data_IF_993598424065
#
_entry.id   IF_993598424065
#
_cell.length_a   1.000
_cell.length_b   1.000
_cell.length_c   1.000
_cell.angle_alpha   90.00
_cell.angle_beta   90.00
_cell.angle_gamma   90.00
#
_symmetry.space_group_name_H-M   'P 1'
#
loop_
_entity.id
_entity.type
_entity.pdbx_description
1 polymer ?
#
# COMPACT_ATOMS: atom_id res chain seq x y z
N UNK A 1 1.34 2.16 0.21
CA UNK A 1 1.84 2.19 -1.01
C UNK A 1 2.04 3.22 -2.27
N UNK A 2 2.82 3.23 -2.87
CA UNK A 2 2.59 3.76 -4.07
C UNK A 2 3.98 3.21 -5.26
N UNK A 3 3.23 2.87 -6.39
CA UNK A 3 3.75 2.15 -7.56
C UNK A 3 3.89 2.84 -8.58
N UNK A 4 4.77 2.61 -9.39
CA UNK A 4 5.05 3.31 -11.05
C UNK A 4 4.46 1.60 -11.64
N UNK A 5 3.50 1.96 -12.63
CA UNK A 5 2.92 0.89 -13.26
C UNK A 5 3.01 1.19 -14.78
N UNK A 6 3.13 0.38 -15.94
CA UNK A 6 3.02 0.39 -16.88
C UNK A 6 1.72 -0.14 -17.83
N UNK A 7 0.74 0.60 -18.21
CA UNK A 7 -0.41 -0.18 -18.84
C UNK A 7 0.13 -1.48 -19.98
N UNK A 8 -0.74 -3.02 -19.60
CA UNK A 8 -0.57 -3.17 -20.30
C UNK A 8 -0.85 -3.08 -22.20
N UNK A 9 -1.75 -2.11 -22.34
CA UNK A 9 -2.05 -1.31 -23.42
C UNK A 9 -1.26 -0.61 -24.09
N UNK A 10 0.04 -0.04 -23.66
CA UNK A 10 0.89 0.87 -23.88
C UNK A 10 1.13 0.60 -24.93
N UNK A 11 1.44 1.47 -26.18
CA UNK A 11 2.31 1.30 -27.53
C UNK A 11 3.78 1.11 -27.03
N UNK A 12 3.89 1.99 -26.20
CA UNK A 12 5.63 2.01 -25.67
C UNK A 12 6.18 1.30 -24.34
N UNK A 13 5.64 0.25 -24.43
CA UNK A 13 6.23 -0.58 -22.70
C UNK A 13 7.91 -0.34 -22.70
N UNK A 14 8.19 -0.08 -23.16
CA UNK A 14 9.90 -0.42 -22.93
C UNK A 14 10.11 1.22 -22.89
N UNK A 15 9.80 1.85 -23.64
CA UNK A 15 10.26 3.29 -23.24
C UNK A 15 9.87 3.89 -22.18
N UNK A 16 8.52 3.25 -21.69
CA UNK A 16 7.89 3.42 -20.16
C UNK A 16 8.75 3.30 -19.19
N UNK A 17 9.34 1.66 -19.29
CA UNK A 17 9.93 0.69 -18.25
C UNK A 17 11.53 1.80 -18.08
N UNK A 18 12.18 2.30 -19.15
CA UNK A 18 13.07 3.11 -19.21
C UNK A 18 13.04 4.39 -18.44
N UNK A 19 12.01 5.00 -18.71
CA UNK A 19 11.68 6.02 -18.16
C UNK A 19 11.14 6.14 -16.46
N UNK A 20 10.92 4.63 -15.92
CA UNK A 20 10.71 4.11 -14.57
C UNK A 20 11.77 4.27 -13.73
N UNK A 21 12.66 3.57 -14.68
CA UNK A 21 14.21 2.66 -14.49
C UNK A 21 14.76 4.54 -13.89
N UNK A 22 14.81 5.40 -14.74
CA UNK A 22 15.28 6.56 -14.97
C UNK A 22 14.82 7.52 -13.38
N UNK A 23 13.37 7.33 -13.28
CA UNK A 23 12.28 8.47 -12.17
C UNK A 23 13.22 7.54 -10.97
N UNK A 24 12.88 6.07 -10.83
CA UNK A 24 13.57 5.74 -9.55
C UNK A 24 14.88 5.51 -9.18
N UNK A 25 15.46 6.25 -9.95
CA UNK A 25 17.31 6.63 -9.09
C UNK A 25 16.81 7.71 -7.84
N UNK A 26 17.77 7.22 -6.97
CA UNK A 26 17.99 7.69 -5.43
C UNK A 26 17.44 9.23 -5.29
N UNK A 27 18.49 10.17 -6.63
CA UNK A 27 18.41 11.61 -6.22
C UNK A 27 16.57 11.52 -6.87
N UNK A 28 15.98 11.19 -7.70
CA UNK A 28 14.55 11.78 -7.65
C UNK A 28 13.57 11.18 -6.59
N UNK A 29 14.32 9.74 -6.03
CA UNK A 29 13.06 9.47 -5.18
C UNK A 29 13.16 10.44 -4.09
N UNK A 30 14.28 10.73 -3.80
CA UNK A 30 14.84 11.91 -2.34
C UNK A 30 14.27 13.32 -2.80
N UNK A 31 14.05 13.49 -3.96
CA UNK A 31 13.32 14.79 -4.38
C UNK A 31 11.71 14.71 -4.34
N UNK A 32 11.10 13.45 -4.38
CA UNK A 32 9.73 12.99 -4.55
C UNK A 32 9.47 13.05 -3.53
N UNK A 33 10.53 12.42 -2.16
CA UNK A 33 10.17 12.39 -0.88
C UNK A 33 10.24 13.93 -0.38
N UNK A 34 11.14 15.00 -0.60
CA UNK A 34 11.24 16.24 0.12
C UNK A 34 10.39 16.97 -0.54
N UNK A 35 9.58 16.20 -1.60
CA UNK A 35 8.54 17.61 -2.14
C UNK A 35 7.15 17.03 -1.77
N UNK A 36 6.77 15.92 -1.03
CA UNK A 36 5.19 15.71 -0.91
C UNK A 36 5.42 14.71 0.58
N UNK A 37 6.39 14.66 1.01
CA UNK A 37 6.41 13.91 2.37
C UNK A 37 6.68 12.10 2.66
N UNK A 38 6.74 12.37 1.91
CA UNK A 38 6.35 10.08 1.69
C UNK A 38 7.68 10.03 2.19
N UNK A 39 7.56 8.80 2.76
CA UNK A 39 9.13 7.89 3.30
C UNK A 39 9.43 7.57 1.67
N UNK A 40 10.80 7.91 1.55
CA UNK A 40 11.90 7.05 0.40
C UNK A 40 11.74 5.98 0.45
N UNK A 41 11.56 5.13 -0.92
CA UNK A 41 11.43 3.94 -1.02
C UNK A 41 12.85 2.91 -0.89
N UNK A 42 13.95 3.64 -0.55
CA UNK A 42 15.54 3.17 -0.72
C UNK A 42 16.02 3.72 0.76
N UNK A 43 17.18 3.21 1.34
CA UNK A 43 17.45 3.58 2.97
C UNK A 43 18.63 4.38 2.05
N UNK A 44 19.05 4.31 0.53
CA UNK A 44 20.10 5.27 -0.19
C UNK A 44 19.46 6.23 -0.33
N UNK A 45 18.14 6.61 -0.55
CA UNK A 45 17.17 7.62 -1.24
C UNK A 45 17.55 8.82 -0.04
N UNK A 46 17.16 8.00 1.26
CA UNK A 46 16.59 8.34 2.57
C UNK A 46 17.88 9.05 3.38
N UNK A 47 18.98 8.93 3.24
CA UNK A 47 19.85 9.50 3.19
C UNK A 47 20.33 10.86 2.86
N UNK A 48 19.40 10.77 1.33
CA UNK A 48 19.83 12.31 0.49
C UNK A 48 18.67 13.11 0.88
N UNK A 49 17.40 13.17 1.75
CA UNK A 49 16.45 13.28 2.30
C UNK A 49 16.94 15.00 3.05
N UNK A 50 15.89 15.55 3.42
CA UNK A 50 15.90 16.63 4.51
C UNK A 50 15.10 15.93 5.67
N UNK A 51 14.28 15.16 5.26
CA UNK A 51 13.79 14.50 6.83
C UNK A 51 13.71 12.94 7.15
N UNK A 52 13.90 12.30 6.46
CA UNK A 52 14.67 10.85 6.61
C UNK A 52 15.82 10.73 6.58
N UNK A 53 16.73 11.34 6.49
CA UNK A 53 18.20 11.42 6.85
C UNK A 53 18.55 10.76 7.92
N UNK A 54 19.86 10.14 8.15
CA UNK A 54 20.04 9.34 9.83
C UNK A 54 20.31 11.06 10.70
N UNK A 55 19.16 10.73 11.63
CA UNK A 55 19.13 12.14 12.53
C UNK A 55 18.13 13.05 12.44
N UNK A 56 17.27 12.93 10.87
CA UNK A 56 16.17 13.86 10.80
C UNK A 56 14.91 13.65 11.49
N UNK A 57 14.00 14.30 11.37
CA UNK A 57 12.90 14.20 12.30
C UNK A 57 11.93 13.24 12.10
N UNK A 58 11.70 12.54 10.90
CA UNK A 58 11.32 11.53 10.28
C UNK A 58 11.77 9.97 9.82
N UNK A 59 13.41 9.96 10.82
CA UNK A 59 13.94 8.94 10.53
C UNK A 59 13.07 7.91 11.11
N UNK A 60 12.79 8.14 12.25
CA UNK A 60 12.28 7.02 13.36
C UNK A 60 11.23 6.08 12.71
N UNK A 61 10.80 7.04 11.73
CA UNK A 61 9.42 6.46 10.70
C UNK A 61 10.23 5.21 9.97
N UNK A 62 11.20 4.82 9.55
CA UNK A 62 12.02 3.52 8.84
C UNK A 62 11.90 2.47 10.13
N UNK A 63 12.01 2.88 11.18
CA UNK A 63 12.43 1.27 12.60
C UNK A 63 10.52 0.99 12.65
N UNK A 64 10.23 2.33 12.55
CA UNK A 64 8.45 1.64 12.93
C UNK A 64 8.16 0.69 11.73
N UNK A 65 8.02 1.28 10.51
CA UNK A 65 7.28 0.77 9.50
C UNK A 65 8.43 -0.40 9.53
N UNK A 66 9.36 -0.68 9.85
CA UNK A 66 10.14 -2.19 9.97
C UNK A 66 9.52 -2.89 10.84
N UNK A 67 9.51 -2.72 11.90
CA UNK A 67 8.77 -2.96 13.22
C UNK A 67 7.24 -3.63 13.17
N UNK A 68 6.71 -2.68 12.24
CA UNK A 68 5.34 -2.83 12.54
C UNK A 68 4.12 -3.01 10.89
N UNK A 69 5.22 -2.73 10.05
CA UNK A 69 4.32 -2.93 8.74
C UNK A 69 4.21 -4.12 8.26
N UNK A 70 3.20 -4.48 8.04
CA UNK A 70 2.40 -5.65 6.86
C UNK A 70 2.14 -5.02 5.47
N UNK A 71 2.84 -6.33 4.51
CA UNK A 71 2.44 -6.09 2.89
C UNK A 71 0.76 -6.31 2.56
N UNK A 72 0.28 -5.40 1.91
CA UNK A 72 -1.23 -5.55 1.85
C UNK A 72 -1.66 -6.73 1.10
N UNK A 73 -2.59 -7.73 1.28
CA UNK A 73 -2.71 -8.64 0.44
C UNK A 73 -2.12 -8.53 -0.65
N UNK A 74 -1.89 -9.23 -1.55
CA UNK A 74 -1.48 -9.51 -2.90
C UNK A 74 -2.80 -9.80 -3.37
N UNK A 75 -3.59 -10.12 -3.41
CA UNK A 75 -5.08 -10.67 -4.33
C UNK A 75 -5.86 -9.53 -4.63
N UNK A 76 -6.55 -10.03 -5.62
CA UNK A 76 -7.76 -9.07 -6.54
C UNK A 76 -8.87 -8.63 -5.33
N UNK A 77 -8.96 -9.88 -4.60
CA UNK A 77 -10.07 -9.63 -3.40
C UNK A 77 -9.81 -8.94 -2.78
N UNK A 78 -8.65 -7.87 -2.48
CA UNK A 78 -8.26 -7.02 -1.33
C UNK A 78 -9.20 -5.70 -1.15
N UNK A 79 -9.54 -5.07 -2.59
CA UNK A 79 -10.79 -4.17 -2.65
C UNK A 79 -11.74 -4.39 -1.89
N UNK A 80 -12.46 -5.21 -1.87
CA UNK A 80 -13.79 -5.59 -1.18
C UNK A 80 -13.41 -5.75 0.28
N UNK A 81 -12.65 -6.81 0.46
CA UNK A 81 -12.07 -7.24 2.02
C UNK A 81 -11.99 -5.42 2.78
N UNK A 82 -11.27 -4.93 2.50
CA UNK A 82 -10.82 -4.12 2.52
C UNK A 82 -12.34 -2.56 2.81
N UNK A 83 -13.18 -2.65 2.03
CA UNK A 83 -14.51 -1.91 1.93
C UNK A 83 -15.20 -2.47 2.93
N UNK A 84 -15.14 -3.87 3.09
CA UNK A 84 -15.98 -4.38 4.02
C UNK A 84 -15.27 -4.49 5.33
N UNK A 85 -14.57 -4.63 5.77
CA UNK A 85 -13.81 -4.20 6.83
C UNK A 85 -13.50 -2.62 7.75
N UNK A 86 -13.88 -1.60 6.43
CA UNK A 86 -14.02 -0.28 6.18
C UNK A 86 -15.26 0.06 6.93
N UNK A 87 -16.70 -0.49 6.30
CA UNK A 87 -17.93 -0.72 7.04
C UNK A 87 -18.28 -1.59 8.01
N UNK A 88 -17.70 -1.83 8.43
CA UNK A 88 -17.81 -2.50 10.03
C UNK A 88 -16.84 -2.28 11.03
N UNK A 89 -15.71 -1.47 11.11
CA UNK A 89 -15.44 -0.88 12.13
C UNK A 89 -16.49 0.97 12.23
N UNK A 90 -16.76 0.85 11.28
CA UNK A 90 -17.80 2.50 11.04
C UNK A 90 -19.16 2.19 11.76
N UNK A 91 -19.87 1.04 11.40
CA UNK A 91 -21.04 0.57 11.81
C UNK A 91 -20.77 0.12 13.87
N UNK A 92 -19.31 -0.18 14.25
CA UNK A 92 -19.37 -0.59 15.47
C UNK A 92 -18.81 0.89 15.90
N UNK A 93 -18.28 1.73 15.31
CA UNK A 93 -18.07 3.13 15.66
C UNK A 93 -19.59 3.66 16.01
N UNK A 94 -20.22 3.37 15.48
CA UNK A 94 -21.79 4.18 15.17
C UNK A 94 -22.88 3.35 16.05
N UNK A 95 -21.99 2.42 17.20
CA UNK A 95 -23.07 1.77 18.25
C UNK A 95 -23.56 0.42 17.85
N UNK A 96 -23.27 -0.28 16.83
CA UNK A 96 -23.46 -1.63 16.31
C UNK A 96 -23.22 -2.72 17.10
N UNK A 97 -23.43 -3.84 16.88
CA UNK A 97 -22.43 -4.90 18.32
C UNK A 97 -21.59 -5.20 17.69
N UNK A 98 -20.79 -5.62 18.19
CA UNK A 98 -19.34 -5.78 17.69
C UNK A 98 -19.05 -7.42 17.35
N UNK A 99 -19.66 -8.14 17.72
CA UNK A 99 -19.50 -9.23 17.54
C UNK A 99 -20.19 -9.80 16.17
N UNK A 100 -21.35 -9.61 16.01
CA UNK A 100 -22.66 -9.58 15.17
C UNK A 100 -22.28 -9.02 13.92
N UNK A 101 -21.15 -7.37 13.80
CA UNK A 101 -20.98 -6.87 12.76
C UNK A 101 -19.67 -7.64 12.58
N UNK A 102 -18.84 -8.34 12.94
CA UNK A 102 -17.62 -8.78 12.54
C UNK A 102 -17.66 -9.98 11.75
N UNK A 103 -18.71 -10.77 12.56
CA UNK A 103 -19.62 -12.10 11.80
C UNK A 103 -19.80 -11.78 10.93
N UNK A 104 -20.54 -10.96 10.38
CA UNK A 104 -21.34 -10.34 9.31
C UNK A 104 -20.34 -9.97 8.25
N UNK A 105 -19.32 -9.42 8.43
CA UNK A 105 -17.82 -8.81 7.71
C UNK A 105 -17.36 -9.94 7.32
N UNK A 106 -17.04 -11.01 7.77
CA UNK A 106 -16.17 -12.34 7.59
C UNK A 106 -17.07 -13.01 6.87
N UNK A 107 -18.64 -13.32 6.58
CA UNK A 107 -20.11 -13.87 6.06
C UNK A 107 -19.58 -13.00 4.42
N UNK A 108 -19.71 -11.93 4.83
CA UNK A 108 -19.71 -10.90 3.48
C UNK A 108 -18.04 -11.59 2.30
N UNK A 109 -16.96 -11.40 3.40
CA UNK A 109 -15.74 -11.67 2.91
C UNK A 109 -15.70 -13.02 2.13
N UNK A 110 -16.19 -14.34 2.99
CA UNK A 110 -16.07 -15.52 2.46
C UNK A 110 -16.99 -15.86 1.15
N UNK A 111 -18.03 -15.15 1.13
CA UNK A 111 -19.12 -15.45 -0.05
C UNK A 111 -18.67 -14.49 -1.32
N UNK A 112 -17.63 -13.91 -0.70
CA UNK A 112 -16.78 -13.09 -2.29
C UNK A 112 -15.85 -13.89 -2.86
N UNK A 113 -15.05 -14.08 -1.34
CA UNK A 113 -14.24 -14.85 -2.02
C UNK A 113 -14.71 -16.28 -2.67
N UNK A 114 -15.56 -17.33 -2.32
CA UNK A 114 -16.66 -18.70 -2.94
C UNK A 114 -16.89 -17.87 -4.61
N UNK A 115 -17.48 -16.78 -4.23
CA UNK A 115 -18.23 -16.25 -5.55
C UNK A 115 -16.67 -16.23 -7.01
N UNK A 116 -15.80 -15.72 -6.59
CA UNK A 116 -14.49 -15.39 -7.41
C UNK A 116 -13.51 -16.61 -7.47
N UNK A 117 -14.17 -17.73 -7.33
CA UNK A 117 -13.31 -18.92 -6.95
C UNK A 117 -11.95 -19.00 -6.37
N UNK A 118 -11.99 -18.03 -5.16
CA UNK A 118 -10.57 -17.91 -4.61
C UNK A 118 -9.62 -17.29 -4.81
N UNK A 119 -9.77 -15.99 -5.98
CA UNK A 119 -9.08 -15.57 -6.75
C UNK A 119 -7.62 -15.59 -7.50
N UNK A 120 -8.30 -16.93 -7.48
CA UNK A 120 -6.79 -17.69 -8.22
C UNK A 120 -5.86 -17.59 -7.60
N UNK A 121 -6.07 -17.78 -5.78
CA UNK A 121 -5.14 -18.13 -5.12
C UNK A 121 -5.73 -20.08 -4.64
N UNK A 122 -5.16 -21.17 -4.95
CA UNK A 122 -5.41 -22.40 -4.45
C UNK A 122 -4.26 -22.72 -3.53
#
# INVERSE_FOLDING_TARGET
>A
SWQFGVSAKSRHPEGAAEFIKFAAQDKYLAAFSDGIGLIPPTPSAAKMTKNYKDGGPLAVFFDLSKAQALVRPVTPGYVVQAKVFTKALADIANGADVADTLDAAVDEIDADIESNGGYGHR
#
